data_IF_672137113955
#
_entry.id   IF_672137113955
#
_cell.length_a   1.000
_cell.length_b   1.000
_cell.length_c   1.000
_cell.angle_alpha   90.00
_cell.angle_beta   90.00
_cell.angle_gamma   90.00
#
_symmetry.space_group_name_H-M   'P 1'
#
loop_
_entity.id
_entity.type
_entity.pdbx_description
1 polymer ?
#
# COMPACT_ATOMS: atom_id res chain seq x y z
N UNK A 1 5.62 10.07 20.23
CA UNK A 1 6.20 10.89 19.46
C UNK A 1 6.43 10.60 18.04
N UNK A 2 5.50 11.02 17.09
CA UNK A 2 5.20 10.54 15.75
C UNK A 2 6.19 11.57 14.86
N UNK A 3 7.11 11.06 14.59
CA UNK A 3 8.08 12.51 13.24
C UNK A 3 7.40 11.77 12.02
N UNK A 4 6.85 12.97 11.61
CA UNK A 4 6.59 12.61 9.98
C UNK A 4 7.81 13.34 8.88
N UNK A 5 8.55 12.26 8.17
CA UNK A 5 9.96 12.63 8.11
C UNK A 5 9.26 13.06 6.59
N UNK A 6 10.25 14.23 6.13
CA UNK A 6 9.68 15.12 5.04
C UNK A 6 10.14 14.08 3.43
N UNK A 7 9.61 13.83 2.84
CA UNK A 7 9.73 13.09 2.10
C UNK A 7 11.40 14.09 1.04
N UNK A 8 12.23 13.38 0.89
CA UNK A 8 13.59 13.71 0.85
C UNK A 8 14.23 13.39 -0.80
N UNK A 9 13.34 12.58 -1.83
CA UNK A 9 13.78 13.00 -3.35
C UNK A 9 14.92 12.78 -3.24
N UNK A 10 15.42 11.37 -3.13
CA UNK A 10 16.53 10.54 -3.56
C UNK A 10 17.68 10.38 -2.84
N UNK A 11 17.40 11.61 -1.20
CA UNK A 11 18.23 11.20 -0.03
C UNK A 11 18.44 10.44 0.87
N UNK A 12 17.09 9.77 0.61
CA UNK A 12 16.23 8.76 1.94
C UNK A 12 16.76 7.52 1.60
N UNK A 13 16.44 6.90 3.19
CA UNK A 13 16.16 5.20 2.99
C UNK A 13 14.94 5.08 2.55
N UNK A 14 15.03 4.01 1.28
CA UNK A 14 13.96 4.02 0.84
C UNK A 14 12.86 2.36 1.95
N UNK A 15 11.89 2.34 1.55
CA UNK A 15 11.16 1.02 2.45
C UNK A 15 10.35 0.49 1.42
N UNK A 16 10.05 -0.78 1.61
CA UNK A 16 9.31 -1.53 0.58
C UNK A 16 7.85 -1.91 1.47
N UNK A 17 6.84 -1.04 0.74
CA UNK A 17 5.89 -1.25 1.13
C UNK A 17 4.78 -2.32 0.38
N UNK A 18 4.14 -3.55 1.10
CA UNK A 18 3.43 -4.22 0.52
C UNK A 18 2.03 -4.08 0.91
N UNK A 19 0.70 -4.35 0.61
CA UNK A 19 -0.23 -4.31 0.88
C UNK A 19 -0.61 -5.86 0.42
N UNK A 20 -1.60 -6.50 0.86
CA UNK A 20 -2.22 -7.56 0.41
C UNK A 20 -3.86 -8.12 1.10
N UNK A 21 -4.67 -7.55 0.10
CA UNK A 21 -6.51 -7.72 0.24
C UNK A 21 -6.29 -9.43 -0.17
N UNK A 22 -7.13 -10.20 0.95
CA UNK A 22 -7.77 -11.29 0.87
C UNK A 22 -9.07 -11.21 0.82
N UNK A 23 -9.43 -11.97 -0.39
CA UNK A 23 -11.39 -11.78 -0.60
C UNK A 23 -11.75 -13.28 0.09
N UNK A 24 -11.00 -14.17 0.57
CA UNK A 24 -11.37 -15.11 1.28
C UNK A 24 -11.73 -14.56 3.02
N UNK A 25 -11.21 -13.97 3.04
CA UNK A 25 -10.98 -13.50 5.10
C UNK A 25 -11.88 -12.27 4.68
N UNK A 26 -12.04 -11.40 4.11
CA UNK A 26 -12.66 -10.25 3.91
C UNK A 26 -11.51 -9.20 4.77
N UNK A 27 -10.03 -9.42 4.52
CA UNK A 27 -8.88 -9.05 5.28
C UNK A 27 -7.61 -7.70 4.49
N UNK A 28 -7.59 -6.89 5.23
CA UNK A 28 -6.16 -6.38 4.25
C UNK A 28 -5.07 -6.01 5.46
N UNK A 29 -4.01 -6.60 4.87
CA UNK A 29 -2.79 -6.52 5.25
C UNK A 29 -1.54 -5.83 4.59
N UNK A 30 -1.00 -4.82 5.63
CA UNK A 30 0.14 -3.85 5.52
C UNK A 30 1.55 -4.51 6.00
N UNK A 31 2.53 -4.24 5.13
CA UNK A 31 3.89 -4.68 5.45
C UNK A 31 4.76 -3.91 5.03
N UNK A 32 5.85 -3.45 6.06
CA UNK A 32 6.80 -2.35 5.98
C UNK A 32 8.24 -3.35 5.98
N UNK A 33 8.82 -3.70 4.80
CA UNK A 33 10.45 -4.34 4.88
C UNK A 33 10.15 -5.36 4.84
N UNK A 34 8.98 -6.24 4.62
CA UNK A 34 8.41 -7.65 4.41
C UNK A 34 7.54 -7.89 6.19
N UNK A 35 8.19 -6.84 7.14
CA UNK A 35 7.56 -7.08 8.43
C UNK A 35 5.51 -6.89 8.44
N UNK A 36 5.09 -7.15 9.31
CA UNK A 36 3.74 -7.03 9.66
C UNK A 36 3.23 -7.30 11.63
N UNK A 37 2.28 -6.57 11.69
CA UNK A 37 2.11 -7.04 12.91
C UNK A 37 0.63 -6.45 13.69
N UNK A 38 0.36 -6.69 14.56
CA UNK A 38 -1.07 -6.74 15.14
C UNK A 38 -2.01 -5.32 14.30
N UNK A 39 -1.32 -4.16 14.61
CA UNK A 39 -1.87 -2.99 13.93
C UNK A 39 -2.10 -2.79 12.31
N UNK A 40 -1.58 -3.62 11.77
CA UNK A 40 -1.55 -3.96 10.26
C UNK A 40 -2.34 -4.82 9.67
N UNK A 41 -3.17 -5.34 10.08
CA UNK A 41 -4.11 -5.77 9.53
C UNK A 41 -5.55 -4.99 10.33
N UNK A 42 -6.42 -5.04 8.96
CA UNK A 42 -8.04 -4.49 9.13
C UNK A 42 -8.81 -5.90 8.45
N UNK A 43 -10.04 -5.57 8.95
CA UNK A 43 -10.98 -5.88 8.17
C UNK A 43 -11.78 -5.01 6.77
N UNK A 44 -12.17 -5.55 5.99
CA UNK A 44 -12.10 -5.03 4.73
C UNK A 44 -13.95 -5.43 3.79
N UNK A 45 -15.05 -5.97 4.70
CA UNK A 45 -15.68 -6.52 4.00
C UNK A 45 -16.18 -5.68 2.60
N UNK A 46 -16.68 -6.10 1.84
CA UNK A 46 -17.08 -4.79 0.68
C UNK A 46 -16.64 -4.44 -0.48
N UNK A 47 -15.08 -4.92 -0.07
CA UNK A 47 -14.35 -3.84 -0.98
C UNK A 47 -14.81 -3.66 -1.99
N UNK A 48 -14.10 -2.23 -2.67
CA UNK A 48 -14.72 -1.38 -4.10
C UNK A 48 -13.96 -1.83 -4.79
N UNK A 49 -14.77 -2.83 -5.88
CA UNK A 49 -14.23 -3.35 -7.11
C UNK A 49 -14.25 -1.70 -8.13
N UNK A 50 -13.01 -1.64 -8.59
CA UNK A 50 -13.25 -0.63 -10.00
C UNK A 50 -12.21 -1.61 -11.18
N UNK A 51 -12.94 -1.03 -12.00
CA UNK A 51 -12.33 -1.22 -13.69
C UNK A 51 -11.40 -0.32 -14.09
N UNK A 52 -10.64 0.95 -13.58
CA UNK A 52 -9.70 1.67 -14.28
C UNK A 52 -8.44 1.25 -13.76
N UNK A 53 -7.62 1.88 -14.56
CA UNK A 53 -6.07 1.54 -14.09
C UNK A 53 -5.84 1.56 -13.01
N UNK A 54 -4.50 1.02 -13.08
CA UNK A 54 -3.65 0.96 -11.54
C UNK A 54 -2.94 2.61 -11.75
N UNK A 55 -3.16 3.76 -10.61
CA UNK A 55 -2.61 4.42 -10.47
C UNK A 55 -1.78 5.01 -9.37
N UNK A 56 -0.42 5.36 -9.69
CA UNK A 56 0.57 5.05 -8.29
C UNK A 56 1.25 6.70 -7.84
N UNK A 57 1.17 7.22 -6.79
CA UNK A 57 1.25 8.88 -6.87
C UNK A 57 0.28 9.71 -6.57
N UNK A 58 -0.86 9.31 -6.59
CA UNK A 58 -2.59 10.23 -6.53
C UNK A 58 -3.00 9.12 -5.69
N UNK A 59 -4.37 9.61 -4.81
CA UNK A 59 -5.45 8.91 -4.63
C UNK A 59 -6.60 9.73 -5.48
N UNK A 60 -7.51 8.51 -5.08
CA UNK A 60 -9.24 9.55 -5.69
C UNK A 60 -9.86 9.90 -4.32
N UNK A 61 -10.42 11.36 -3.70
CA UNK A 61 -10.82 11.81 -2.59
C UNK A 61 -12.39 12.02 -3.24
N UNK A 62 -13.17 12.12 -3.21
CA UNK A 62 -14.62 12.73 -2.98
C UNK A 62 -14.82 13.68 -4.17
N UNK A 63 -13.95 14.65 -4.17
CA UNK A 63 -13.90 16.21 -4.81
C UNK A 63 -12.89 15.50 -5.92
N UNK A 64 -12.54 14.67 -5.99
CA UNK A 64 -11.87 13.81 -7.53
C UNK A 64 -10.02 13.46 -7.32
N UNK A 65 -9.30 13.55 -8.14
CA UNK A 65 -8.04 13.51 -8.18
C UNK A 65 -7.42 14.32 -6.91
N UNK A 66 -6.91 13.75 -6.01
CA UNK A 66 -5.67 14.84 -4.97
C UNK A 66 -4.55 13.88 -4.47
N UNK A 67 -4.41 14.43 -3.44
CA UNK A 67 -3.13 13.68 -2.47
C UNK A 67 -2.13 12.97 -3.30
N UNK A 68 -1.45 13.89 -4.10
CA UNK A 68 -0.23 13.46 -4.84
C UNK A 68 0.85 13.42 -3.39
N UNK A 69 1.43 11.94 -4.14
CA UNK A 69 2.86 11.68 -3.53
C UNK A 69 3.87 12.57 -3.67
N UNK A 70 4.51 13.05 -2.61
CA UNK A 70 5.61 13.91 -3.32
C UNK A 70 7.11 12.55 -3.00
N UNK A 71 7.50 12.08 -3.42
CA UNK A 71 8.62 11.26 -3.22
C UNK A 71 8.82 10.22 -4.93
N UNK A 72 9.88 9.43 -4.54
CA UNK A 72 9.94 8.70 -5.63
C UNK A 72 9.55 7.38 -5.73
N UNK A 73 8.69 5.95 -6.55
CA UNK A 73 8.54 5.22 -6.24
C UNK A 73 9.19 3.99 -7.42
N UNK A 74 9.48 3.09 -7.07
CA UNK A 74 10.42 2.00 -7.84
C UNK A 74 10.15 0.64 -8.11
N UNK A 75 10.06 -0.10 -8.37
CA UNK A 75 9.99 -2.00 -8.62
C UNK A 75 8.53 -1.94 -7.96
N UNK A 76 7.32 -1.40 -8.97
CA UNK A 76 6.25 -1.78 -8.59
C UNK A 76 5.60 -2.91 -9.33
N UNK A 77 5.09 -3.88 -8.35
CA UNK A 77 4.44 -5.31 -8.70
C UNK A 77 3.09 -5.30 -8.23
N UNK A 78 2.35 -5.84 -8.96
CA UNK A 78 0.81 -6.42 -8.89
C UNK A 78 0.70 -7.52 -8.97
N UNK A 79 -0.07 -8.45 -8.45
CA UNK A 79 -0.38 -9.83 -8.41
C UNK A 79 -2.04 -10.11 -8.18
N UNK A 80 -2.29 -10.90 -8.78
CA UNK A 80 -3.76 -11.75 -8.76
C UNK A 80 -3.87 -12.52 -7.64
N UNK A 81 -4.70 -11.99 -6.50
CA UNK A 81 -5.03 -12.89 -5.32
C UNK A 81 -4.03 -12.54 -4.18
N UNK A 82 -4.68 -12.95 -2.84
CA UNK A 82 -3.48 -12.89 -2.14
C UNK A 82 -2.32 -13.32 -1.99
N UNK A 83 -0.99 -12.92 -1.44
CA UNK A 83 0.04 -13.62 -1.46
C UNK A 83 0.72 -14.49 0.02
N UNK A 84 1.22 -15.24 0.28
CA UNK A 84 1.01 -15.74 1.44
C UNK A 84 2.60 -15.26 2.19
N UNK A 85 2.52 -14.82 3.21
CA UNK A 85 3.61 -13.91 4.22
C UNK A 85 5.00 -14.28 3.55
N UNK A 86 5.39 -15.77 3.56
CA UNK A 86 6.74 -16.14 3.04
C UNK A 86 6.93 -15.44 1.82
N UNK A 87 6.15 -14.95 0.83
CA UNK A 87 6.54 -14.42 -0.66
C UNK A 87 6.42 -12.75 -0.89
N UNK A 88 6.21 -12.70 0.46
CA UNK A 88 6.12 -10.77 0.69
C UNK A 88 8.25 -10.37 0.85
N UNK A 89 8.46 -9.86 -0.27
CA UNK A 89 10.05 -9.40 -0.16
C UNK A 89 10.60 -8.64 0.87
#
# INVERSE_FOLDING_TARGET
MARFARADGRDGIGHRVAVVYDDATDRVKLYVDGQTGAGATADLPNGRRTSGPLQIGRARTGDGWGEYLHGDVDEVRAFAGALPDGRIP
#
